data_IF_519176765393
#
_entry.id   IF_519176765393
#
_cell.length_a   1.000
_cell.length_b   1.000
_cell.length_c   1.000
_cell.angle_alpha   90.00
_cell.angle_beta   90.00
_cell.angle_gamma   90.00
#
_symmetry.space_group_name_H-M   'P 1'
#
loop_
_entity.id
_entity.type
_entity.pdbx_description
1 polymer ?
#
# COMPACT_ATOMS: atom_id res chain seq x y z
N UNK A 1 -33.27 29.41 82.57
CA UNK A 1 -32.01 29.64 81.70
C UNK A 1 -31.80 28.35 80.80
N UNK A 2 -32.21 28.81 79.59
CA UNK A 2 -31.33 27.75 78.33
C UNK A 2 -32.18 26.19 78.19
N UNK A 3 -32.92 25.93 77.57
CA UNK A 3 -32.87 24.94 76.44
C UNK A 3 -33.08 25.41 74.72
N UNK A 4 -32.30 25.50 74.35
CA UNK A 4 -32.16 26.00 72.92
C UNK A 4 -32.12 24.54 72.10
N UNK A 5 -33.98 24.40 71.34
CA UNK A 5 -33.54 22.97 70.20
C UNK A 5 -33.29 24.13 69.03
N UNK A 6 -32.24 23.55 67.99
CA UNK A 6 -31.76 23.85 67.00
C UNK A 6 -33.06 23.13 66.42
N UNK A 7 -33.75 23.86 65.00
CA UNK A 7 -34.56 23.27 64.59
C UNK A 7 -33.35 23.01 62.86
N UNK A 8 -32.59 21.50 62.58
CA UNK A 8 -32.37 21.63 61.15
C UNK A 8 -33.17 22.02 59.62
N UNK A 9 -32.82 22.35 59.10
CA UNK A 9 -33.52 23.10 57.98
C UNK A 9 -34.47 22.10 56.83
N UNK A 10 -35.29 21.88 57.07
CA UNK A 10 -35.68 20.86 55.91
C UNK A 10 -35.20 21.14 54.22
N UNK A 11 -34.46 22.54 53.67
CA UNK A 11 -33.90 22.66 52.82
C UNK A 11 -32.76 21.48 52.71
N UNK A 12 -31.74 21.04 53.41
CA UNK A 12 -31.21 19.79 53.40
C UNK A 12 -31.44 18.65 53.10
N UNK A 13 -33.18 17.73 52.83
CA UNK A 13 -33.34 16.98 52.34
C UNK A 13 -33.42 16.75 51.14
N UNK A 14 -33.76 17.77 50.48
CA UNK A 14 -34.53 17.99 49.04
C UNK A 14 -33.06 18.09 48.06
N UNK A 15 -32.02 18.47 48.73
CA UNK A 15 -30.73 18.65 47.79
C UNK A 15 -29.88 17.31 48.13
N UNK A 16 -30.48 17.12 49.20
CA UNK A 16 -29.79 15.07 49.38
C UNK A 16 -30.50 14.57 47.93
N UNK A 17 -31.86 14.38 48.39
CA UNK A 17 -32.81 13.81 47.26
C UNK A 17 -32.30 13.98 45.73
N UNK A 18 -32.26 14.99 44.99
CA UNK A 18 -31.99 16.17 43.96
C UNK A 18 -30.63 15.30 43.33
N UNK A 19 -29.36 15.36 44.52
CA UNK A 19 -27.70 15.05 44.11
C UNK A 19 -28.53 13.70 43.88
N UNK A 20 -28.82 12.78 44.14
CA UNK A 20 -28.92 10.98 44.37
C UNK A 20 -29.70 11.07 43.25
N UNK A 21 -31.03 11.27 42.94
CA UNK A 21 -31.73 11.83 41.68
C UNK A 21 -30.68 11.78 40.08
N UNK A 22 -29.70 12.73 40.92
CA UNK A 22 -28.80 13.30 39.65
C UNK A 22 -27.10 11.89 39.45
N UNK A 23 -27.41 11.17 40.44
CA UNK A 23 -26.31 10.36 40.44
C UNK A 23 -26.82 9.32 39.43
N UNK A 24 -28.31 8.74 40.07
CA UNK A 24 -28.64 8.22 39.30
C UNK A 24 -28.85 7.96 37.78
N UNK A 25 -29.46 9.28 37.65
CA UNK A 25 -29.55 9.66 36.08
C UNK A 25 -27.98 10.06 34.93
N UNK A 26 -26.75 9.94 35.98
CA UNK A 26 -25.38 10.23 35.78
C UNK A 26 -24.97 8.37 35.72
N UNK A 27 -25.52 7.57 36.35
CA UNK A 27 -25.67 6.55 36.41
C UNK A 27 -25.66 5.25 35.14
N UNK A 28 -26.91 5.97 34.59
CA UNK A 28 -27.73 5.36 33.79
C UNK A 28 -27.26 5.80 32.64
N UNK A 29 -26.87 7.49 32.41
CA UNK A 29 -26.14 7.66 31.36
C UNK A 29 -24.80 7.10 31.20
N UNK A 30 -24.15 7.03 32.12
CA UNK A 30 -22.73 6.00 31.79
C UNK A 30 -22.97 4.36 31.35
N UNK A 31 -24.00 4.07 31.89
CA UNK A 31 -24.05 2.46 31.83
C UNK A 31 -24.59 2.63 29.96
N UNK A 32 -25.24 3.68 29.37
CA UNK A 32 -25.75 3.86 28.37
C UNK A 32 -24.52 3.95 27.32
N UNK A 33 -23.73 4.08 28.02
CA UNK A 33 -22.46 4.50 26.97
C UNK A 33 -21.18 3.55 26.93
N UNK A 34 -21.88 2.62 27.56
CA UNK A 34 -20.85 1.33 27.84
C UNK A 34 -21.35 0.08 27.65
N UNK A 35 -22.18 -0.36 26.44
CA UNK A 35 -22.47 -1.52 25.68
C UNK A 35 -22.08 -1.47 24.47
N UNK A 36 -21.17 -1.81 24.16
CA UNK A 36 -19.89 -1.95 22.24
C UNK A 36 -21.02 -2.63 21.88
N UNK A 37 -21.86 -1.17 21.26
CA UNK A 37 -22.15 -1.70 19.74
C UNK A 37 -21.93 -2.72 19.11
N UNK A 38 -22.48 -3.97 19.70
CA UNK A 38 -22.50 -5.27 18.67
C UNK A 38 -22.90 -5.28 16.94
N UNK A 39 -22.03 -4.91 16.12
CA UNK A 39 -21.97 -5.42 15.13
C UNK A 39 -22.71 -6.69 14.72
N UNK A 40 -23.32 -6.35 14.13
CA UNK A 40 -23.90 -7.96 13.84
C UNK A 40 -23.05 -8.63 12.82
N UNK A 41 -22.36 -10.02 13.49
CA UNK A 41 -21.89 -10.26 12.47
C UNK A 41 -22.40 -12.04 12.66
N UNK A 42 -22.22 -12.59 11.83
CA UNK A 42 -22.24 -13.96 11.35
C UNK A 42 -21.14 -15.31 11.75
N UNK A 43 -21.24 -15.71 12.59
CA UNK A 43 -20.06 -17.33 12.66
C UNK A 43 -19.82 -17.90 11.50
N UNK A 44 -18.86 -18.07 10.69
CA UNK A 44 -19.06 -19.03 9.78
C UNK A 44 -17.69 -20.17 10.01
N UNK A 45 -17.54 -21.00 9.58
CA UNK A 45 -16.01 -22.19 9.80
C UNK A 45 -15.90 -22.53 8.06
N UNK A 46 -14.34 -21.39 8.06
CA UNK A 46 -14.28 -21.64 6.60
C UNK A 46 -13.20 -23.32 6.65
N UNK A 47 -13.64 -24.24 5.58
CA UNK A 47 -12.76 -25.20 5.33
C UNK A 47 -11.84 -24.86 3.68
N UNK A 48 -10.29 -25.23 3.72
CA UNK A 48 -9.79 -25.45 2.97
C UNK A 48 -10.36 -26.59 1.88
N UNK A 49 -10.24 -26.41 0.62
CA UNK A 49 -10.66 -27.37 -0.48
C UNK A 49 -8.86 -28.05 -0.80
N UNK A 50 -8.80 -28.63 -1.24
CA UNK A 50 -7.54 -29.40 -1.58
C UNK A 50 -8.36 -29.31 -3.36
N UNK A 51 -6.79 -28.77 -3.93
CA UNK A 51 -7.24 -28.32 -5.46
C UNK A 51 -6.50 -29.51 -5.92
N UNK A 52 -7.10 -30.36 -6.31
CA UNK A 52 -6.27 -31.67 -7.36
C UNK A 52 -5.66 -31.34 -8.39
N UNK A 53 -4.62 -30.30 -8.37
CA UNK A 53 -3.35 -30.69 -9.71
C UNK A 53 -3.65 -31.92 -10.87
N UNK A 54 -4.20 -32.04 -12.23
CA UNK A 54 -4.29 -32.58 -13.18
C UNK A 54 -3.35 -32.93 -12.98
N UNK A 55 -1.94 -33.82 -13.30
CA UNK A 55 -0.30 -34.19 -13.58
C UNK A 55 -0.95 -34.07 -15.07
N UNK A 56 -0.04 -32.61 -15.67
CA UNK A 56 0.00 -32.98 -16.97
C UNK A 56 1.66 -33.41 -17.28
N UNK A 57 1.48 -34.94 -17.42
CA UNK A 57 2.40 -35.56 -18.05
C UNK A 57 3.29 -34.86 -19.30
N UNK A 58 4.22 -34.26 -18.88
CA UNK A 58 5.30 -33.29 -19.74
C UNK A 58 6.38 -34.41 -19.11
N UNK A 59 7.24 -35.73 -19.84
CA UNK A 59 8.47 -35.66 -19.17
C UNK A 59 9.42 -34.94 -19.89
N UNK A 60 10.30 -34.20 -18.82
CA UNK A 60 11.66 -34.16 -18.82
C UNK A 60 12.18 -34.19 -17.61
N UNK A 61 13.02 -34.50 -17.01
CA UNK A 61 14.13 -34.63 -16.04
C UNK A 61 14.44 -33.87 -15.93
N UNK A 62 14.58 -32.95 -14.98
CA UNK A 62 14.44 -31.98 -14.08
C UNK A 62 14.66 -31.53 -12.97
N UNK A 63 14.05 -32.72 -12.31
CA UNK A 63 13.19 -31.99 -10.84
C UNK A 63 14.22 -31.32 -10.32
N UNK A 64 14.93 -30.45 -10.01
CA UNK A 64 15.53 -30.17 -8.64
C UNK A 64 14.47 -29.69 -7.97
N UNK A 65 14.33 -30.75 -6.97
CA UNK A 65 13.99 -30.12 -5.37
C UNK A 65 13.87 -28.97 -5.47
N UNK A 66 12.87 -28.41 -5.85
CA UNK A 66 12.27 -26.75 -5.30
C UNK A 66 12.06 -27.02 -3.90
N UNK A 67 12.36 -26.83 -2.59
CA UNK A 67 11.61 -26.46 -1.24
C UNK A 67 10.01 -25.78 -1.32
N UNK A 68 9.56 -27.11 -1.06
CA UNK A 68 7.73 -26.49 -0.82
C UNK A 68 8.19 -25.30 -0.06
N UNK A 69 7.51 -24.04 -0.53
CA UNK A 69 7.44 -22.73 0.43
C UNK A 69 6.20 -23.01 1.47
N UNK A 70 6.23 -22.42 2.57
CA UNK A 70 5.23 -22.33 3.19
C UNK A 70 3.82 -22.10 2.94
N UNK A 71 3.63 -21.53 1.92
CA UNK A 71 2.11 -21.15 1.05
C UNK A 71 2.23 -21.42 0.16
N UNK A 72 0.70 -22.04 -0.15
CA UNK A 72 0.27 -22.65 -1.33
C UNK A 72 0.16 -21.41 -2.24
N UNK A 73 0.16 -21.97 -3.60
CA UNK A 73 0.36 -20.74 -4.52
C UNK A 73 -1.29 -20.40 -4.90
N UNK A 74 -1.91 -21.54 -4.87
CA UNK A 74 -3.72 -21.13 -5.07
C UNK A 74 -4.13 -21.62 -3.32
N UNK A 75 -5.43 -21.25 -3.40
CA UNK A 75 -6.12 -21.62 -2.14
C UNK A 75 -7.65 -21.62 -2.84
N UNK A 76 -8.33 -22.39 -1.90
CA UNK A 76 -10.08 -22.02 -1.87
C UNK A 76 -9.93 -22.53 -0.66
N UNK A 77 -11.15 -21.81 -0.69
CA UNK A 77 -11.78 -21.93 1.06
C UNK A 77 -13.37 -21.87 0.84
N UNK A 78 -14.45 -22.84 1.45
CA UNK A 78 -15.74 -23.23 1.11
C UNK A 78 -15.92 -22.59 2.83
N UNK A 79 -16.98 -21.81 3.18
CA UNK A 79 -18.20 -21.40 4.06
C UNK A 79 -19.35 -21.31 3.72
N UNK A 80 -20.08 -21.53 4.71
CA UNK A 80 -21.62 -21.10 4.66
C UNK A 80 -21.48 -19.45 5.12
N UNK A 81 -22.14 -18.68 4.42
CA UNK A 81 -22.60 -17.22 4.94
C UNK A 81 -24.08 -17.36 4.12
N UNK A 82 -25.26 -16.55 5.23
CA UNK A 82 -26.12 -16.59 4.88
C UNK A 82 -27.00 -17.59 4.26
N UNK A 83 -27.11 -18.56 4.65
CA UNK A 83 -27.21 -20.04 4.47
C UNK A 83 -26.97 -20.50 2.90
N UNK A 84 -26.02 -19.85 2.33
CA UNK A 84 -25.65 -19.96 1.09
C UNK A 84 -24.19 -20.79 1.32
N UNK A 85 -23.66 -21.59 0.11
CA UNK A 85 -22.20 -22.41 -0.12
C UNK A 85 -21.47 -20.73 -0.53
N UNK A 86 -20.76 -20.47 0.27
CA UNK A 86 -19.99 -19.38 -0.95
C UNK A 86 -18.31 -20.31 -0.53
N UNK A 87 -17.61 -20.44 -1.91
CA UNK A 87 -16.21 -20.30 -2.25
C UNK A 87 -15.29 -19.59 -2.75
N UNK A 88 -14.55 -19.17 -1.77
CA UNK A 88 -12.94 -17.84 -2.11
C UNK A 88 -12.22 -18.83 -2.70
N UNK A 89 -12.07 -18.44 -3.92
CA UNK A 89 -10.89 -18.74 -5.02
C UNK A 89 -10.12 -17.36 -4.80
N UNK A 90 -8.15 -18.18 -4.16
CA UNK A 90 -7.34 -17.10 -3.88
C UNK A 90 -6.20 -17.49 -4.22
N UNK A 91 -5.46 -16.66 -4.86
CA UNK A 91 -4.42 -16.30 -5.49
C UNK A 91 -3.10 -16.15 -4.71
N UNK A 92 -1.88 -16.36 -4.46
CA UNK A 92 -1.25 -15.81 -3.88
C UNK A 92 -0.96 -14.43 -4.39
N UNK A 93 -0.72 -13.38 -3.63
CA UNK A 93 -0.48 -11.84 -4.35
C UNK A 93 1.27 -12.24 -4.37
N UNK A 94 1.63 -11.81 -5.49
CA UNK A 94 3.33 -11.55 -6.19
C UNK A 94 2.99 -9.99 -5.47
N UNK A 95 4.63 -10.03 -5.97
CA UNK A 95 5.35 -9.03 -5.34
C UNK A 95 4.92 -7.84 -4.48
N UNK A 96 3.87 -8.38 -3.57
CA UNK A 96 3.45 -7.57 -2.61
C UNK A 96 4.80 -6.82 -1.46
N UNK A 97 5.69 -7.54 -1.34
CA UNK A 97 6.45 -6.84 -1.04
C UNK A 97 8.00 -7.05 -1.65
N UNK A 98 8.82 -5.60 -1.42
CA UNK A 98 10.07 -5.74 -2.56
C UNK A 98 10.96 -6.26 -2.33
N UNK A 99 12.22 -6.81 -2.82
CA UNK A 99 13.40 -7.68 -2.38
C UNK A 99 14.43 -6.11 -1.15
N UNK A 100 14.21 -7.46 -0.25
CA UNK A 100 15.21 -6.89 1.30
C UNK A 100 14.04 -5.84 1.65
N UNK A 101 12.61 -6.08 1.68
CA UNK A 101 12.04 -4.79 1.92
C UNK A 101 12.38 -4.72 3.92
N UNK A 102 11.89 -3.05 4.02
CA UNK A 102 12.75 -2.94 5.20
C UNK A 102 11.99 -1.91 6.32
N UNK A 103 12.08 -2.17 7.60
CA UNK A 103 10.83 -1.48 8.49
C UNK A 103 11.81 -0.81 9.30
N UNK A 104 11.56 0.76 9.20
CA UNK A 104 12.25 1.57 10.32
C UNK A 104 11.54 2.28 11.59
N UNK A 105 12.35 1.91 12.76
CA UNK A 105 11.12 2.41 13.91
C UNK A 105 12.12 3.45 14.61
N UNK A 106 11.77 4.10 15.56
CA UNK A 106 13.01 4.85 16.66
C UNK A 106 12.43 4.27 17.93
N UNK A 107 14.03 3.94 18.47
CA UNK A 107 13.58 4.13 20.31
C UNK A 107 13.29 5.17 20.80
N UNK A 108 13.02 4.88 22.26
CA UNK A 108 12.10 6.51 23.25
C UNK A 108 13.47 7.12 23.45
N UNK A 109 15.35 6.80 22.78
CA UNK A 109 15.94 7.82 22.77
C UNK A 109 16.64 8.20 21.42
N UNK A 110 15.60 7.84 20.60
CA UNK A 110 15.64 8.21 18.96
C UNK A 110 16.62 7.71 18.23
N UNK A 111 17.15 6.70 18.60
CA UNK A 111 17.61 5.57 18.03
C UNK A 111 17.22 4.84 16.56
N UNK A 112 17.54 4.83 15.43
CA UNK A 112 17.02 4.55 13.83
C UNK A 112 17.20 2.86 14.59
N UNK A 113 16.05 2.17 14.50
CA UNK A 113 15.90 0.62 14.20
C UNK A 113 15.35 0.13 13.05
N UNK A 114 16.03 0.21 12.33
CA UNK A 114 15.82 -0.73 10.48
C UNK A 114 15.98 -2.16 10.80
N UNK A 115 14.52 -3.14 10.63
CA UNK A 115 14.57 -4.59 10.72
C UNK A 115 14.14 -4.68 8.86
N UNK A 116 14.74 -6.05 9.02
CA UNK A 116 14.05 -6.47 7.58
C UNK A 116 13.36 -7.95 8.40
N UNK A 117 11.80 -7.74 7.98
CA UNK A 117 11.08 -9.39 8.37
C UNK A 117 11.76 -10.52 7.99
N UNK A 118 12.57 -11.43 8.70
CA UNK A 118 13.05 -12.75 8.05
C UNK A 118 11.77 -13.69 7.62
N UNK A 119 11.93 -13.53 6.44
CA UNK A 119 10.64 -14.75 6.04
C UNK A 119 10.27 -13.49 4.95
N UNK A 120 10.58 -13.35 3.82
CA UNK A 120 10.10 -12.35 2.52
C UNK A 120 8.57 -13.61 2.16
N UNK A 121 8.21 -14.58 2.69
CA UNK A 121 7.48 -15.57 2.64
C UNK A 121 5.74 -14.89 3.18
N UNK A 122 5.11 -14.43 2.63
CA UNK A 122 4.03 -14.02 2.99
C UNK A 122 2.49 -14.39 2.64
N UNK A 123 1.84 -14.36 3.48
CA UNK A 123 0.39 -15.00 3.93
C UNK A 123 -0.88 -14.70 2.78
N UNK A 124 -0.41 -13.70 2.01
CA UNK A 124 -1.43 -12.84 1.79
C UNK A 124 -1.81 -12.91 -0.12
N UNK A 125 -3.51 -12.74 -0.37
CA UNK A 125 -3.81 -13.63 -1.31
C UNK A 125 -5.14 -12.45 -2.14
N UNK A 126 -5.02 -12.85 -3.24
CA UNK A 126 -6.13 -12.13 -4.18
C UNK A 126 -6.97 -12.67 -4.54
N UNK A 127 -8.27 -12.83 -4.96
CA UNK A 127 -9.18 -13.61 -5.74
C UNK A 127 -10.82 -12.84 -5.64
N UNK A 128 -11.33 -13.86 -5.81
CA UNK A 128 -12.70 -13.74 -6.11
C UNK A 128 -13.77 -15.07 -5.67
N UNK A 129 -14.78 -14.91 -5.44
CA UNK A 129 -15.97 -15.69 -5.09
C UNK A 129 -16.44 -16.64 -6.59
N UNK A 130 -16.13 -18.09 -6.31
CA UNK A 130 -16.43 -18.88 -7.47
C UNK A 130 -17.44 -18.59 -8.05
N UNK A 131 -17.92 -18.34 -9.33
CA UNK A 131 -19.24 -18.69 -10.27
C UNK A 131 -19.19 -16.82 -9.78
N UNK A 132 -18.70 -15.91 -9.52
CA UNK A 132 -18.91 -14.64 -9.18
C UNK A 132 -17.34 -13.64 -9.82
N UNK A 133 -17.46 -13.49 -11.43
CA UNK A 133 -16.04 -13.15 -11.51
C UNK A 133 -16.09 -11.46 -11.35
N UNK A 134 -16.62 -10.96 -11.55
CA UNK A 134 -16.79 -9.50 -10.56
C UNK A 134 -16.52 -9.30 -9.49
N UNK A 135 -16.68 -10.46 -8.73
CA UNK A 135 -16.30 -10.22 -6.99
C UNK A 135 -14.72 -10.03 -6.87
N UNK A 136 -14.63 -9.46 -5.38
CA UNK A 136 -13.35 -9.48 -4.80
C UNK A 136 -13.00 -10.25 -4.00
N UNK A 137 -11.56 -10.61 -3.73
CA UNK A 137 -11.34 -11.00 -2.49
C UNK A 137 -10.06 -10.87 -1.89
N UNK A 138 -9.35 -10.33 -1.11
CA UNK A 138 -8.47 -9.25 -0.19
C UNK A 138 -8.18 -10.18 1.13
N UNK A 139 -7.45 -11.15 1.13
CA UNK A 139 -7.05 -12.21 2.58
C UNK A 139 -5.79 -12.31 2.75
N UNK A 140 -5.66 -12.49 4.14
CA UNK A 140 -4.60 -12.77 5.05
C UNK A 140 -5.10 -14.04 6.00
N UNK A 141 -3.68 -14.91 5.58
CA UNK A 141 -4.34 -16.03 5.90
C UNK A 141 -3.05 -16.70 7.30
N UNK A 142 -2.34 -15.58 7.45
CA UNK A 142 -1.41 -15.66 8.56
C UNK A 142 -1.42 -16.18 9.93
N UNK A 143 -2.61 -15.79 10.43
CA UNK A 143 -3.35 -16.34 11.84
C UNK A 143 -4.58 -16.21 11.63
N UNK A 144 -5.27 -16.91 9.90
CA UNK A 144 -6.62 -17.05 10.43
C UNK A 144 -7.08 -16.17 9.07
N UNK A 145 -7.99 -16.68 8.61
CA UNK A 145 -8.38 -15.88 8.02
C UNK A 145 -9.13 -14.18 7.79
N UNK A 146 -8.46 -13.33 7.28
CA UNK A 146 -8.72 -11.92 8.02
C UNK A 146 -8.55 -11.12 6.28
N UNK A 147 -9.33 -10.69 6.17
CA UNK A 147 -9.62 -9.50 4.87
C UNK A 147 -11.10 -9.16 4.30
N UNK A 148 -10.93 -8.75 3.36
CA UNK A 148 -12.50 -7.96 2.42
C UNK A 148 -12.79 -9.12 1.30
N UNK A 149 -14.00 -9.29 1.26
CA UNK A 149 -14.40 -9.84 0.11
C UNK A 149 -16.02 -9.36 -0.41
N UNK A 150 -16.16 -9.46 -1.55
CA UNK A 150 -17.42 -9.17 -1.92
C UNK A 150 -18.39 -10.25 -2.44
N UNK A 151 -19.44 -10.45 -2.23
CA UNK A 151 -20.35 -11.69 -2.84
C UNK A 151 -22.12 -10.65 -2.64
N UNK A 152 -22.60 -11.19 -3.89
CA UNK A 152 -23.62 -10.88 -4.59
C UNK A 152 -23.91 -9.17 -4.70
N UNK A 153 -22.55 -8.59 -4.60
CA UNK A 153 -22.32 -6.53 -4.51
C UNK A 153 -22.45 -6.56 -3.09
N UNK A 154 -22.55 -7.28 -1.88
CA UNK A 154 -22.44 -7.19 -0.83
C UNK A 154 -21.15 -7.04 -0.50
N UNK A 155 -20.86 -6.11 0.22
CA UNK A 155 -19.47 -5.76 0.95
C UNK A 155 -19.43 -7.07 2.42
N UNK A 156 -18.28 -7.80 2.63
CA UNK A 156 -18.00 -8.18 3.83
C UNK A 156 -15.99 -8.22 4.32
N UNK A 157 -16.17 -8.41 5.59
CA UNK A 157 -15.03 -8.49 6.27
C UNK A 157 -15.31 -9.43 6.81
N UNK A 158 -14.29 -10.65 7.28
CA UNK A 158 -14.20 -11.79 7.74
C UNK A 158 -12.52 -11.56 8.56
N UNK A 159 -12.47 -11.72 9.45
CA UNK A 159 -11.74 -11.23 11.01
C UNK A 159 -11.58 -13.63 11.71
N UNK A 160 -10.57 -13.74 11.71
CA UNK A 160 -10.23 -14.90 13.15
C UNK A 160 -11.49 -14.40 14.61
N UNK A 161 -11.67 -15.70 14.99
CA UNK A 161 -11.98 -15.39 16.68
C UNK A 161 -11.15 -16.50 16.68
N UNK A 162 -10.44 -17.08 16.11
CA UNK A 162 -9.13 -17.97 16.34
C UNK A 162 -7.95 -18.37 16.05
N UNK A 163 -7.00 -18.57 16.03
CA UNK A 163 -5.95 -18.21 15.74
C UNK A 163 -5.35 -18.96 14.42
N UNK A 164 -6.48 -19.61 13.95
CA UNK A 164 -6.05 -20.60 12.73
C UNK A 164 -7.69 -20.32 11.52
N UNK A 165 -7.12 -20.88 10.48
CA UNK A 165 -7.78 -20.45 8.86
C UNK A 165 -8.98 -21.36 9.03
N UNK A 166 -8.96 -22.86 10.12
CA UNK A 166 -10.05 -23.36 9.15
C UNK A 166 -10.77 -23.61 10.65
N UNK A 167 -10.80 -22.86 11.82
CA UNK A 167 -11.75 -22.42 12.66
C UNK A 167 -12.78 -21.59 12.44
N UNK A 168 -13.55 -21.22 13.65
CA UNK A 168 -14.16 -20.08 13.84
C UNK A 168 -14.03 -18.73 13.25
N UNK A 169 -14.58 -18.38 12.00
CA UNK A 169 -14.23 -16.58 11.80
C UNK A 169 -15.49 -15.92 12.13
N UNK A 170 -15.72 -14.27 12.37
CA UNK A 170 -16.57 -13.57 12.69
C UNK A 170 -16.72 -13.08 10.90
N UNK A 171 -17.71 -12.85 10.31
CA UNK A 171 -18.21 -12.52 8.69
C UNK A 171 -19.06 -11.00 9.41
N UNK A 172 -18.42 -9.82 9.22
CA UNK A 172 -19.08 -8.50 9.28
C UNK A 172 -19.73 -8.06 7.83
N UNK A 173 -21.24 -7.43 8.06
CA UNK A 173 -21.35 -6.78 6.79
C UNK A 173 -21.09 -5.34 6.87
N UNK A 174 -20.42 -5.22 5.60
CA UNK A 174 -19.34 -4.13 5.56
C UNK A 174 -20.15 -2.98 4.98
N UNK A 175 -20.95 -2.39 6.25
CA UNK A 175 -21.54 -1.33 5.84
C UNK A 175 -21.22 -0.18 6.13
N UNK A 176 -20.37 0.56 5.75
CA UNK A 176 -19.92 2.22 6.08
C UNK A 176 -20.88 3.05 5.49
N UNK A 177 -21.69 3.51 6.68
CA UNK A 177 -21.95 5.05 6.29
C UNK A 177 -22.08 5.43 5.16
N UNK A 178 -22.68 5.74 4.12
CA UNK A 178 -22.50 6.86 3.24
C UNK A 178 -21.76 7.85 3.74
N UNK A 179 -20.59 7.81 3.56
CA UNK A 179 -19.55 9.09 3.93
C UNK A 179 -20.64 10.34 3.44
N UNK A 180 -20.94 11.78 3.58
CA UNK A 180 -21.36 12.47 2.83
C UNK A 180 -20.31 12.91 1.48
N UNK A 181 -20.70 12.52 0.22
CA UNK A 181 -19.84 13.08 -0.24
C UNK A 181 -19.32 14.68 -0.45
N UNK A 182 -20.42 15.19 0.16
CA UNK A 182 -19.69 16.96 -0.36
C UNK A 182 -18.52 17.25 1.51
N UNK A 183 -17.77 15.86 1.91
CA UNK A 183 -16.79 16.15 3.00
C UNK A 183 -15.95 15.27 3.04
N UNK A 184 -15.43 14.87 1.70
CA UNK A 184 -14.18 14.19 2.10
C UNK A 184 -13.48 14.09 0.08
N UNK A 185 -13.07 15.54 -0.10
CA UNK A 185 -12.04 16.06 -1.25
C UNK A 185 -10.88 15.58 -1.23
N UNK A 186 -9.93 15.45 -2.55
CA UNK A 186 -8.72 15.45 -2.82
C UNK A 186 -8.37 16.82 -3.25
N UNK A 187 -6.60 17.05 -2.66
CA UNK A 187 -6.53 18.58 -3.49
C UNK A 187 -4.94 17.60 -4.56
N UNK A 188 -4.40 18.79 -5.13
CA UNK A 188 -3.34 18.36 -5.87
C UNK A 188 -2.02 20.16 -6.23
N UNK A 189 -1.02 19.70 -6.29
CA UNK A 189 -0.17 20.39 -6.29
C UNK A 189 0.55 20.06 -7.65
N UNK A 190 1.30 21.13 -8.71
CA UNK A 190 1.93 21.36 -9.48
C UNK A 190 3.22 21.56 -9.20
N UNK A 191 4.08 20.31 -8.88
CA UNK A 191 5.19 20.71 -8.27
C UNK A 191 6.80 20.38 -9.72
N UNK A 192 6.59 22.15 -10.28
CA UNK A 192 7.70 22.46 -10.77
C UNK A 192 8.51 21.73 -11.80
N UNK A 193 7.57 21.07 -13.14
CA UNK A 193 7.54 20.57 -14.39
C UNK A 193 6.45 21.49 -15.08
N UNK A 194 7.59 22.29 -15.97
CA UNK A 194 6.57 22.84 -16.70
C UNK A 194 6.51 22.31 -17.62
N UNK A 195 5.60 21.89 -18.32
CA UNK A 195 4.30 21.38 -19.53
C UNK A 195 5.94 21.46 -20.56
N UNK A 196 6.93 20.93 -20.59
CA UNK A 196 8.08 20.46 -21.87
C UNK A 196 7.21 20.97 -23.12
N UNK A 197 7.04 21.72 -24.08
CA UNK A 197 6.35 21.49 -25.28
C UNK A 197 5.83 20.21 -25.55
N UNK A 198 4.84 19.53 -26.07
CA UNK A 198 4.54 18.18 -25.99
C UNK A 198 5.12 17.74 -27.65
N UNK A 199 6.52 17.76 -27.90
CA UNK A 199 7.08 16.98 -28.89
C UNK A 199 6.43 16.20 -29.53
N UNK A 200 5.54 16.12 -30.57
CA UNK A 200 4.75 14.55 -31.08
C UNK A 200 5.90 14.77 -31.66
N UNK A 201 6.84 13.00 -31.06
CA UNK A 201 8.01 12.66 -32.00
C UNK A 201 7.33 12.04 -32.91
N UNK A 202 7.14 12.21 -34.23
CA UNK A 202 6.66 10.58 -35.55
C UNK A 202 7.98 10.21 -35.37
N UNK A 203 7.71 8.83 -34.56
CA UNK A 203 8.86 8.07 -34.74
C UNK A 203 8.29 6.54 -34.45
N UNK A 204 8.04 5.69 -35.48
CA UNK A 204 7.77 4.04 -35.07
C UNK A 204 7.18 3.82 -34.16
N UNK A 205 5.75 3.11 -34.45
CA UNK A 205 4.77 2.53 -33.47
C UNK A 205 4.97 1.33 -32.87
N UNK A 206 6.53 0.79 -33.25
CA UNK A 206 6.96 -0.76 -32.52
C UNK A 206 7.05 -0.49 -31.17
N UNK A 207 8.22 0.31 -30.53
CA UNK A 207 8.85 0.78 -29.29
C UNK A 207 7.48 1.22 -28.19
N UNK A 208 6.52 1.77 -29.13
CA UNK A 208 5.48 2.23 -28.20
C UNK A 208 4.53 1.15 -27.38
N UNK A 209 3.76 0.49 -28.29
CA UNK A 209 3.35 -1.22 -27.77
C UNK A 209 4.01 -1.41 -26.81
N UNK A 210 5.23 -2.32 -26.83
CA UNK A 210 5.65 -3.04 -26.08
C UNK A 210 6.15 -1.98 -24.90
N UNK A 211 6.27 -0.71 -24.77
CA UNK A 211 6.25 0.07 -23.26
C UNK A 211 4.99 -0.55 -22.50
N UNK A 212 3.97 -0.08 -23.08
CA UNK A 212 2.30 -0.22 -23.09
C UNK A 212 1.95 -1.80 -22.26
N UNK A 213 2.84 -2.96 -23.40
CA UNK A 213 2.29 -4.40 -22.32
C UNK A 213 3.43 -4.67 -21.61
N UNK A 214 4.20 -4.24 -21.42
CA UNK A 214 5.16 -4.73 -20.58
C UNK A 214 4.70 -4.05 -19.16
N UNK A 215 4.86 -5.35 -17.87
CA UNK A 215 4.65 -5.01 -16.60
C UNK A 215 5.27 -3.89 -15.87
N UNK A 216 4.53 -3.09 -15.30
CA UNK A 216 4.91 -1.74 -14.61
C UNK A 216 5.17 -2.47 -13.07
N UNK A 217 6.16 -2.00 -12.61
CA UNK A 217 6.39 -2.06 -10.89
C UNK A 217 6.35 -0.27 -10.77
N UNK A 218 5.95 -0.19 -9.74
CA UNK A 218 5.90 1.04 -8.84
C UNK A 218 6.49 0.61 -7.60
N UNK A 219 8.00 1.01 -6.93
CA UNK A 219 8.15 0.70 -5.55
C UNK A 219 7.63 2.01 -4.84
N UNK A 220 6.61 1.54 -3.80
CA UNK A 220 5.89 2.32 -2.99
C UNK A 220 7.03 2.51 -1.60
N UNK A 221 7.47 3.59 -1.11
CA UNK A 221 7.59 3.74 0.59
C UNK A 221 6.70 4.76 1.21
N UNK A 222 6.55 3.95 2.52
CA UNK A 222 5.48 4.61 3.45
C UNK A 222 6.20 4.94 4.41
N UNK A 223 5.85 6.37 4.88
CA UNK A 223 6.26 7.12 5.83
C UNK A 223 5.09 7.25 6.91
N UNK A 224 5.02 6.69 8.11
CA UNK A 224 3.99 7.23 9.20
C UNK A 224 4.04 7.76 10.20
N UNK A 225 3.44 8.58 10.73
CA UNK A 225 3.82 9.69 11.41
C UNK A 225 3.14 9.48 12.88
N UNK A 226 3.60 10.41 13.72
CA UNK A 226 3.94 9.85 15.05
C UNK A 226 1.75 9.81 15.34
N UNK A 227 1.54 10.74 14.67
CA UNK A 227 -0.54 10.76 15.21
C UNK A 227 -0.52 9.35 14.58
N UNK A 228 -0.12 8.59 14.14
CA UNK A 228 -0.67 7.55 13.21
C UNK A 228 -0.37 6.11 13.97
N UNK A 229 1.09 6.51 14.53
CA UNK A 229 2.16 5.39 15.40
C UNK A 229 0.97 5.40 16.96
N UNK A 230 0.59 6.08 17.14
CA UNK A 230 -0.36 6.37 18.54
C UNK A 230 -2.07 5.86 18.34
N UNK A 231 -2.62 6.02 17.18
CA UNK A 231 -3.82 5.20 16.75
C UNK A 231 -3.95 3.76 16.63
N UNK A 232 -2.46 3.05 16.98
CA UNK A 232 -2.24 1.86 17.04
C UNK A 232 -1.90 1.23 17.87
N UNK A 233 -1.95 2.48 19.22
CA UNK A 233 -1.94 1.66 20.64
C UNK A 233 0.20 1.82 20.63
N UNK A 234 0.96 2.29 19.80
CA UNK A 234 2.19 2.41 19.50
C UNK A 234 2.33 0.83 19.50
N UNK A 235 1.75 -0.05 18.22
CA UNK A 235 1.96 -1.20 17.99
C UNK A 235 2.38 -1.79 16.72
N UNK A 236 3.85 -1.17 16.83
CA UNK A 236 4.31 -1.54 15.22
C UNK A 236 4.01 -2.96 14.28
N UNK A 237 3.42 -3.81 14.89
CA UNK A 237 3.26 -5.43 14.43
C UNK A 237 1.52 -4.91 14.21
N UNK A 238 0.63 -4.46 14.45
CA UNK A 238 -0.67 -3.92 14.21
C UNK A 238 -0.24 -2.78 13.30
N UNK A 239 0.42 -2.10 12.97
CA UNK A 239 0.44 -1.22 12.17
C UNK A 239 1.19 -2.00 11.27
N UNK A 240 2.22 -2.97 10.85
CA UNK A 240 2.58 -3.85 9.61
C UNK A 240 1.27 -4.66 9.19
N UNK A 241 0.18 -4.95 9.99
CA UNK A 241 -0.34 -6.20 9.39
C UNK A 241 -1.63 -5.43 8.52
N UNK A 242 -2.04 -3.99 9.39
CA UNK A 242 -3.07 -3.23 8.82
C UNK A 242 -2.18 -2.71 7.32
N UNK A 243 -1.09 -1.87 7.47
CA UNK A 243 -0.28 -1.78 5.77
C UNK A 243 -0.25 -2.67 5.19
N UNK A 244 -0.07 -4.12 5.11
CA UNK A 244 -0.27 -5.20 4.46
C UNK A 244 -1.60 -5.45 4.03
N UNK A 245 -2.73 -4.98 4.63
CA UNK A 245 -3.87 -4.58 4.28
C UNK A 245 -4.20 -4.70 3.46
N UNK A 246 -3.68 -2.92 3.17
CA UNK A 246 -3.86 -2.14 2.73
C UNK A 246 -3.24 -2.17 1.51
N UNK A 247 -1.95 -2.50 1.25
CA UNK A 247 -1.33 -2.84 0.37
C UNK A 247 -1.95 -4.20 -1.16
N UNK A 248 -2.19 -4.81 0.33
CA UNK A 248 -3.17 -5.67 -0.57
C UNK A 248 -4.12 -5.47 -1.58
N UNK A 249 -4.95 -4.61 -1.03
CA UNK A 249 -6.05 -4.23 -1.71
C UNK A 249 -5.81 -2.83 -2.77
N UNK A 250 -5.09 -2.28 -2.51
CA UNK A 250 -4.12 -1.54 -3.56
C UNK A 250 -3.90 -2.10 -4.70
N UNK A 251 -3.47 -2.99 -4.41
CA UNK A 251 -2.79 -3.87 -5.64
C UNK A 251 -4.45 -4.73 -6.47
N UNK A 252 -5.28 -4.30 -5.70
CA UNK A 252 -6.40 -5.44 -6.46
C UNK A 252 -7.18 -4.11 -7.38
N UNK A 253 -6.76 -2.98 -6.88
CA UNK A 253 -7.00 -1.64 -8.37
C UNK A 253 -6.07 -1.70 -9.28
N UNK A 254 -4.98 -1.56 -9.36
CA UNK A 254 -4.04 -1.22 -9.82
C UNK A 254 -3.76 -2.37 -10.61
N UNK A 255 -3.89 -3.54 -10.53
CA UNK A 255 -3.87 -4.53 -11.38
C UNK A 255 -4.83 -4.25 -12.67
N UNK A 256 -5.85 -3.64 -12.27
CA UNK A 256 -6.99 -3.43 -13.31
C UNK A 256 -6.42 -2.40 -14.41
N UNK A 257 -5.00 -2.07 -14.59
CA UNK A 257 -4.22 -1.09 -15.23
C UNK A 257 -3.14 -1.91 -15.00
N UNK A 258 -2.64 -3.17 -15.17
CA UNK A 258 -1.61 -3.77 -15.26
C UNK A 258 -0.46 -2.97 -14.86
N UNK A 259 -0.46 -2.63 -13.50
CA UNK A 259 0.35 -1.91 -12.61
C UNK A 259 0.63 -2.75 -11.41
N UNK A 260 1.74 -2.89 -10.93
CA UNK A 260 2.13 -3.81 -9.32
C UNK A 260 2.48 -2.88 -8.58
N UNK A 261 1.60 -2.38 -7.63
CA UNK A 261 2.81 -1.40 -6.13
C UNK A 261 3.16 -2.58 -5.40
N UNK A 262 5.12 -2.39 -5.81
CA UNK A 262 5.61 -3.05 -4.13
C UNK A 262 5.52 -2.16 -2.96
N UNK A 263 5.54 -3.02 -1.86
CA UNK A 263 6.35 -2.37 -0.53
C UNK A 263 7.37 -2.40 -0.55
N UNK A 264 8.23 -1.53 -0.75
CA UNK A 264 10.01 -1.46 -1.10
C UNK A 264 10.59 -1.23 0.61
N UNK A 265 9.46 -0.44 1.41
CA UNK A 265 9.95 -0.79 3.18
C UNK A 265 9.07 0.86 3.50
N UNK A 266 8.71 0.47 4.60
CA UNK A 266 7.88 1.56 5.87
C UNK A 266 8.92 2.45 6.90
N UNK A 267 8.60 3.66 7.12
CA UNK A 267 9.20 4.23 8.07
C UNK A 267 8.23 4.78 9.13
N UNK A 268 7.74 4.40 10.41
CA UNK A 268 7.52 4.90 11.29
C UNK A 268 7.79 5.88 12.21
N UNK A 269 7.62 7.05 12.56
CA UNK A 269 8.09 8.21 13.50
C UNK A 269 7.55 7.62 14.41
N UNK A 270 8.23 6.75 15.37
CA UNK A 270 7.85 6.14 16.59
C UNK A 270 8.52 7.32 17.30
N UNK A 271 9.32 7.57 17.70
CA UNK A 271 10.02 8.99 18.87
C UNK A 271 9.70 10.42 18.33
N UNK A 272 8.79 10.44 17.43
CA UNK A 272 8.21 11.97 16.95
C UNK A 272 8.23 12.35 15.53
N UNK A 273 7.70 13.22 15.07
CA UNK A 273 7.39 13.60 13.71
C UNK A 273 8.64 14.05 13.16
N UNK A 274 9.27 13.84 11.93
CA UNK A 274 10.29 14.55 11.67
C UNK A 274 9.88 15.38 10.87
N UNK A 275 8.62 16.30 10.60
CA UNK A 275 8.54 17.33 9.79
C UNK A 275 7.21 17.92 10.99
N UNK A 276 7.21 19.27 10.52
CA UNK A 276 5.74 19.83 11.41
C UNK A 276 4.49 19.42 10.20
N UNK A 277 3.93 17.98 11.19
CA UNK A 277 2.88 17.56 10.86
C UNK A 277 1.48 18.58 11.20
N UNK A 278 1.17 19.43 10.69
CA UNK A 278 -0.20 20.23 10.71
C UNK A 278 -1.54 19.85 10.07
N UNK A 279 -2.93 20.36 10.37
CA UNK A 279 -4.13 20.19 9.84
C UNK A 279 -4.26 20.82 8.79
N UNK A 280 -2.96 22.00 7.81
CA UNK A 280 -3.24 22.06 6.88
C UNK A 280 -2.34 21.11 5.71
N UNK A 281 -3.25 20.48 5.16
CA UNK A 281 -2.58 19.53 4.22
C UNK A 281 -1.65 20.07 3.13
N UNK A 282 -1.68 21.42 2.63
CA UNK A 282 -0.86 21.80 1.69
C UNK A 282 0.89 22.38 2.67
N UNK A 283 0.47 22.87 3.53
CA UNK A 283 1.48 23.17 5.02
C UNK A 283 2.47 21.45 4.87
N UNK A 284 1.73 20.76 5.28
CA UNK A 284 2.09 19.38 5.72
C UNK A 284 2.58 18.63 4.16
N UNK A 285 2.13 18.72 3.39
CA UNK A 285 2.64 18.61 1.92
C UNK A 285 4.05 18.87 1.63
N UNK A 286 3.96 20.64 1.88
CA UNK A 286 5.10 21.11 1.69
C UNK A 286 6.50 20.90 2.52
N UNK A 287 6.02 20.51 3.81
CA UNK A 287 7.24 19.87 4.84
C UNK A 287 7.83 18.62 4.28
N UNK A 288 6.67 17.81 3.43
CA UNK A 288 6.91 16.41 3.30
C UNK A 288 8.11 15.86 2.02
N UNK A 289 7.34 17.12 0.92
CA UNK A 289 8.57 16.89 -0.03
C UNK A 289 9.69 17.14 -0.03
N UNK A 290 10.08 18.33 1.10
CA UNK A 290 11.44 18.82 1.30
C UNK A 290 12.52 17.97 2.13
N UNK A 291 11.45 17.49 3.05
CA UNK A 291 11.89 16.03 4.03
C UNK A 291 11.99 14.96 2.96
N UNK A 292 11.64 14.78 2.08
CA UNK A 292 11.49 13.82 1.06
C UNK A 292 12.67 13.71 0.27
N UNK A 293 12.89 15.15 -0.60
CA UNK A 293 14.25 15.29 -1.11
C UNK A 293 15.47 15.21 -0.01
N UNK A 294 15.72 16.04 0.78
CA UNK A 294 16.76 15.87 1.33
C UNK A 294 17.16 14.86 2.66
N UNK A 295 16.24 13.44 1.96
CA UNK A 295 16.52 12.59 2.73
C UNK A 295 16.52 11.09 1.75
N UNK A 296 16.46 11.37 0.61
CA UNK A 296 16.47 10.08 -0.63
C UNK A 296 17.82 9.30 -0.63
N UNK A 297 18.83 10.16 -0.32
CA UNK A 297 20.24 9.57 -0.18
C UNK A 297 19.95 8.39 1.25
N UNK A 298 19.38 8.28 2.08
CA UNK A 298 19.80 7.60 2.92
C UNK A 298 18.17 6.60 3.14
N UNK A 299 17.42 6.81 2.23
CA UNK A 299 16.14 6.16 2.20
C UNK A 299 16.01 4.75 1.11
N UNK A 300 15.41 3.60 1.63
CA UNK A 300 15.50 2.88 0.39
C UNK A 300 15.23 3.15 -1.23
N UNK A 301 15.78 2.99 -1.89
CA UNK A 301 15.66 3.26 -3.31
C UNK A 301 13.83 3.24 -3.82
N UNK A 302 13.40 4.13 -3.96
CA UNK A 302 11.72 4.19 -4.29
C UNK A 302 11.25 4.66 -5.62
N UNK A 303 10.32 4.51 -6.07
CA UNK A 303 9.96 5.55 -7.07
C UNK A 303 8.40 6.32 -6.74
N UNK A 304 8.04 6.10 -5.64
CA UNK A 304 7.01 7.25 -4.92
C UNK A 304 7.19 6.91 -3.07
N UNK A 305 6.33 8.10 -2.53
CA UNK A 305 6.74 8.31 -1.18
C UNK A 305 5.47 8.44 -1.16
N UNK A 306 4.65 7.80 0.00
CA UNK A 306 3.17 8.65 0.62
C UNK A 306 3.32 8.83 2.19
N UNK A 307 3.28 9.73 2.90
CA UNK A 307 3.39 10.25 4.21
C UNK A 307 1.27 9.69 4.88
N UNK A 308 1.59 8.71 5.43
CA UNK A 308 0.37 8.45 5.89
C UNK A 308 -0.09 9.13 7.57
N UNK A 309 -1.01 10.14 7.47
CA UNK A 309 -0.78 10.65 9.60
C UNK A 309 -2.08 10.64 9.74
N UNK A 310 -1.84 10.34 11.21
CA UNK A 310 -3.13 10.02 12.27
C UNK A 310 -3.51 11.70 12.34
N UNK A 311 -3.09 13.02 12.19
CA UNK A 311 -3.66 13.94 12.03
C UNK A 311 -4.80 14.31 11.29
N UNK A 312 -6.13 14.52 11.48
CA UNK A 312 -7.04 15.19 11.05
C UNK A 312 -6.74 16.70 10.27
N UNK A 313 -7.41 16.10 8.87
CA UNK A 313 -6.73 17.84 7.81
C UNK A 313 -8.36 18.37 7.61
N UNK A 314 -7.62 19.58 7.67
CA UNK A 314 -8.98 20.60 7.37
C UNK A 314 -9.53 20.97 6.13
N UNK A 315 -10.50 21.39 6.08
CA UNK A 315 -11.12 21.73 4.56
C UNK A 315 -11.49 20.44 3.88
N UNK A 316 -11.68 19.19 4.88
CA UNK A 316 -12.53 17.88 3.95
C UNK A 316 -11.53 17.38 3.19
N UNK A 317 -9.79 17.60 2.72
CA UNK A 317 -9.25 17.46 2.09
C UNK A 317 -8.50 16.56 2.56
N UNK A 318 -8.45 14.72 1.98
CA UNK A 318 -8.19 13.30 2.84
C UNK A 318 -6.81 13.27 1.98
N UNK A 319 -6.58 13.62 1.23
CA UNK A 319 -5.15 13.82 0.61
C UNK A 319 -4.80 14.29 -0.36
N UNK A 320 -3.23 14.96 -0.74
CA UNK A 320 -2.86 16.09 -1.48
C UNK A 320 -1.80 15.11 -2.34
N UNK A 321 -1.24 14.98 -3.19
CA UNK A 321 -0.46 14.46 -4.28
C UNK A 321 0.46 15.65 -5.21
N UNK A 322 1.66 15.63 -5.55
CA UNK A 322 2.37 16.36 -6.90
C UNK A 322 1.78 15.41 -8.10
N UNK A 323 1.23 16.04 -8.46
CA UNK A 323 0.90 15.71 -10.66
C UNK A 323 1.69 15.01 -11.30
N UNK A 324 1.43 14.21 -11.61
CA UNK A 324 2.64 13.55 -13.22
C UNK A 324 3.73 13.88 -12.43
N UNK A 325 4.19 12.88 -11.38
CA UNK A 325 5.67 13.10 -10.77
C UNK A 325 6.19 12.10 -10.54
N UNK A 326 5.48 10.93 -10.74
CA UNK A 326 6.23 9.54 -10.98
C UNK A 326 8.00 9.32 -10.96
N UNK A 327 8.61 8.74 -10.71
CA UNK A 327 10.32 8.83 -10.89
C UNK A 327 10.38 10.35 -10.34
N UNK A 328 10.54 10.93 -9.90
CA UNK A 328 11.23 12.20 -9.49
C UNK A 328 11.53 12.21 -8.12
N UNK A 329 12.32 13.13 -8.00
CA UNK A 329 12.34 13.26 -6.18
C UNK A 329 11.10 14.52 -5.77
N UNK A 330 10.11 14.16 -6.54
CA UNK A 330 8.99 14.99 -5.99
C UNK A 330 7.91 14.57 -5.71
N UNK A 331 7.69 12.77 -6.18
CA UNK A 331 7.01 11.82 -6.30
C UNK A 331 6.71 11.78 -4.75
N UNK A 332 5.88 12.51 -4.30
CA UNK A 332 4.89 11.98 -2.82
C UNK A 332 3.57 12.47 -3.10
N UNK A 333 3.14 11.80 -2.23
CA UNK A 333 1.65 12.68 -1.25
C UNK A 333 1.32 12.70 0.43
N UNK A 334 0.86 13.37 0.44
CA UNK A 334 0.45 13.30 1.92
C UNK A 334 -0.97 12.96 2.34
N UNK A 335 -1.42 11.79 3.35
CA UNK A 335 -2.92 11.14 2.86
C UNK A 335 -3.35 11.02 4.74
N UNK A 336 -4.61 11.63 4.85
CA UNK A 336 -4.79 10.92 6.17
C UNK A 336 -5.55 9.75 6.32
N UNK A 337 -5.02 9.56 7.19
CA UNK A 337 -5.17 7.81 8.07
C UNK A 337 -6.09 7.96 9.03
N UNK A 338 -6.60 8.80 9.53
CA UNK A 338 -7.22 9.10 10.91
C UNK A 338 -9.02 8.33 10.81
N UNK A 339 -8.97 7.93 10.87
CA UNK A 339 -10.78 7.02 11.47
C UNK A 339 -11.28 5.97 9.81
N UNK A 340 -9.67 6.30 9.33
CA UNK A 340 -9.71 4.97 8.11
C UNK A 340 -9.50 3.27 8.25
N UNK A 341 -10.60 2.88 7.73
CA UNK A 341 -9.86 1.06 8.06
C UNK A 341 -9.38 1.15 6.16
N UNK A 342 -8.96 0.02 6.18
CA UNK A 342 -8.08 -0.60 4.78
C UNK A 342 -8.62 -0.28 3.91
N UNK A 343 -9.70 -0.43 3.98
CA UNK A 343 -10.57 -0.53 2.58
C UNK A 343 -10.68 1.15 1.99
N UNK A 344 -10.58 2.44 3.17
CA UNK A 344 -10.87 3.37 2.82
C UNK A 344 -9.32 4.29 2.48
N UNK A 345 -8.74 3.80 3.37
CA UNK A 345 -7.44 4.11 2.76
C UNK A 345 -6.84 3.53 1.66
N UNK A 346 -7.32 2.52 1.51
CA UNK A 346 -6.46 1.80 0.05
C UNK A 346 -7.14 2.72 -0.77
N UNK A 347 -8.13 2.96 -1.68
CA UNK A 347 -8.98 3.83 -2.12
C UNK A 347 -8.33 5.24 -2.46
N UNK A 348 -7.96 6.13 -1.17
CA UNK A 348 -7.28 7.47 -0.92
C UNK A 348 -5.68 7.09 -1.68
N UNK A 349 -5.25 6.29 -1.21
CA UNK A 349 -3.99 6.16 -1.62
C UNK A 349 -3.74 5.61 -3.33
N UNK A 350 -4.89 4.79 -3.71
CA UNK A 350 -5.42 4.63 -5.09
C UNK A 350 -5.77 5.81 -5.94
N UNK A 351 -6.38 6.92 -5.20
CA UNK A 351 -6.60 8.33 -5.85
C UNK A 351 -5.09 8.87 -6.03
N UNK A 352 -4.54 9.33 -4.64
CA UNK A 352 -3.37 10.08 -4.80
C UNK A 352 -2.14 9.57 -5.51
N UNK A 353 -1.94 8.13 -6.05
CA UNK A 353 -1.40 7.84 -6.84
C UNK A 353 -1.87 7.57 -8.22
N UNK A 354 -2.64 7.59 -8.52
CA UNK A 354 -3.74 8.24 -9.37
C UNK A 354 -2.79 9.54 -10.64
N UNK A 355 -3.05 10.64 -9.29
CA UNK A 355 -2.97 11.80 -9.89
C UNK A 355 -1.31 12.03 -9.98
N UNK A 356 -0.55 11.36 -9.30
CA UNK A 356 1.18 10.98 -9.80
C UNK A 356 1.22 10.31 -11.07
N UNK A 357 0.32 9.65 -11.52
CA UNK A 357 0.43 8.91 -13.03
C UNK A 357 -0.16 9.87 -14.06
N UNK A 358 -1.04 10.85 -13.92
CA UNK A 358 -1.40 11.81 -14.61
C UNK A 358 -3.03 11.56 -14.79
N UNK A 359 -3.26 11.28 -13.93
CA UNK A 359 -4.85 10.68 -14.05
C UNK A 359 -6.00 12.06 -13.23
N UNK A 360 -6.84 12.81 -13.87
CA UNK A 360 -7.46 13.90 -13.04
C UNK A 360 -8.82 13.45 -12.46
N UNK A 361 -8.97 13.94 -11.58
CA UNK A 361 -10.59 13.84 -11.09
C UNK A 361 -11.46 13.41 -12.21
N UNK A 362 -12.34 12.67 -11.45
CA UNK A 362 -13.93 12.44 -12.34
C UNK A 362 -14.93 12.63 -11.74
N UNK A 363 -16.19 13.76 -12.66
CA UNK A 363 -17.52 13.39 -11.96
C UNK A 363 -17.70 12.57 -10.95
N UNK A 364 -18.34 12.57 -9.61
CA UNK A 364 -18.87 11.67 -9.12
C UNK A 364 -19.88 10.51 -9.69
N UNK A 365 -20.44 10.93 -10.29
CA UNK A 365 -21.61 10.25 -11.11
C UNK A 365 -21.06 9.51 -12.53
N UNK A 366 -19.79 9.62 -12.44
CA UNK A 366 -18.71 8.60 -13.33
C UNK A 366 -19.14 7.54 -13.32
N UNK A 367 -19.75 6.36 -14.57
CA UNK A 367 -20.05 5.26 -14.41
C UNK A 367 -18.49 4.20 -14.53
N UNK A 368 -18.34 3.31 -13.37
CA UNK A 368 -17.76 2.42 -13.06
C UNK A 368 -18.23 0.93 -13.08
N UNK A 369 -17.66 -0.29 -13.07
CA UNK A 369 -18.16 -1.42 -12.96
C UNK A 369 -18.29 -2.06 -11.54
N UNK A 370 -17.46 -1.69 -10.67
CA UNK A 370 -17.36 -1.59 -9.09
C UNK A 370 -18.41 -0.52 -8.59
N UNK A 371 -19.04 0.28 -9.69
CA UNK A 371 -20.42 1.16 -8.99
C UNK A 371 -19.55 2.57 -8.61
N UNK A 372 -18.28 2.82 -8.43
CA UNK A 372 -17.43 3.70 -7.73
C UNK A 372 -16.49 4.08 -8.36
N UNK A 373 -15.57 5.00 -9.13
CA UNK A 373 -14.39 4.91 -9.83
C UNK A 373 -13.11 5.59 -8.64
N UNK A 374 -12.13 5.09 -9.04
CA UNK A 374 -10.61 5.42 -8.16
C UNK A 374 -10.65 6.97 -8.00
N UNK A 375 -11.12 7.45 -9.08
CA UNK A 375 -10.53 9.15 -9.62
C UNK A 375 -11.71 9.81 -9.51
N UNK A 376 -12.97 9.22 -8.66
CA UNK A 376 -13.98 9.99 -8.37
C UNK A 376 -13.40 11.62 -7.31
N UNK A 377 -14.35 12.51 -7.42
CA UNK A 377 -13.90 13.96 -7.30
C UNK A 377 -14.14 13.78 -5.35
N UNK A 378 -15.19 12.46 -5.21
CA UNK A 378 -15.57 12.67 -3.65
C UNK A 378 -15.19 11.32 -3.61
N UNK A 379 -15.00 10.60 -2.21
CA UNK A 379 -14.63 9.54 -1.79
C UNK A 379 -16.06 8.67 -1.66
N UNK A 380 -16.08 7.62 -2.31
CA UNK A 380 -17.30 6.78 -1.88
C UNK A 380 -17.18 6.00 -0.92
N UNK A 381 -18.43 5.11 0.00
CA UNK A 381 -17.97 4.41 1.06
C UNK A 381 -17.60 2.66 0.24
N UNK A 382 -18.17 2.60 -1.34
CA UNK A 382 -18.07 1.87 -2.10
C UNK A 382 -16.57 1.81 -2.28
N UNK A 383 -15.86 0.33 -1.80
CA UNK A 383 -14.47 0.01 -2.94
C UNK A 383 -14.14 0.07 -4.11
N UNK A 384 -13.56 1.22 -4.09
CA UNK A 384 -13.54 2.19 -6.05
C UNK A 384 -12.46 1.27 -6.83
N UNK A 385 -12.67 -0.35 -6.89
CA UNK A 385 -11.85 -1.16 -7.79
C UNK A 385 -11.49 -0.61 -9.11
N UNK A 386 -11.92 -0.05 -9.97
CA UNK A 386 -11.91 0.48 -11.10
C UNK A 386 -11.63 1.52 -11.85
N UNK A 387 -10.67 1.80 -12.70
CA UNK A 387 -10.40 3.31 -13.07
C UNK A 387 -11.50 3.43 -14.32
N UNK A 388 -12.25 4.49 -14.59
CA UNK A 388 -12.49 5.23 -15.31
C UNK A 388 -11.97 5.11 -16.78
N UNK A 389 -13.22 5.18 -17.80
CA UNK A 389 -12.33 5.19 -19.08
C UNK A 389 -11.06 6.57 -19.49
N UNK A 390 -12.18 7.53 -18.91
CA UNK A 390 -11.28 8.79 -18.74
C UNK A 390 -9.80 8.92 -18.19
N UNK A 391 -10.15 8.25 -17.14
CA UNK A 391 -8.99 8.07 -16.23
C UNK A 391 -7.71 6.85 -17.09
N UNK A 392 -8.26 5.91 -17.79
CA UNK A 392 -7.08 5.07 -18.20
C UNK A 392 -6.96 5.61 -19.97
N UNK A 393 -7.75 6.79 -20.17
CA UNK A 393 -6.85 7.49 -21.61
C UNK A 393 -5.95 8.31 -21.26
N UNK A 394 -5.93 8.77 -19.69
CA UNK A 394 -4.76 10.29 -19.21
C UNK A 394 -3.90 9.36 -18.98
N UNK A 395 -3.76 8.16 -18.34
CA UNK A 395 -2.44 7.45 -18.18
C UNK A 395 -2.13 6.89 -19.07
N UNK A 396 -3.02 6.14 -20.02
CA UNK A 396 -1.59 5.64 -21.30
C UNK A 396 -1.21 7.11 -22.15
N UNK A 397 -1.84 8.45 -21.85
CA UNK A 397 -1.38 9.60 -22.15
C UNK A 397 0.08 10.11 -21.52
N UNK A 398 -0.22 9.96 -20.05
CA UNK A 398 1.01 9.90 -19.55
C UNK A 398 2.31 9.34 -19.63
N UNK A 399 1.93 7.85 -19.81
CA UNK A 399 2.99 6.64 -19.67
C UNK A 399 3.65 6.86 -21.02
N UNK A 400 3.01 7.50 -22.18
CA UNK A 400 3.59 7.17 -23.21
C UNK A 400 4.23 8.56 -23.52
N UNK A 401 3.88 9.53 -22.68
CA UNK A 401 4.58 10.99 -22.97
C UNK A 401 5.90 11.22 -22.20
N UNK A 402 5.13 10.50 -20.86
CA UNK A 402 6.91 10.78 -19.96
C UNK A 402 7.76 9.47 -19.87
N UNK A 403 7.15 8.07 -20.67
CA UNK A 403 8.28 7.36 -20.03
C UNK A 403 8.92 6.61 -19.02
N UNK A 404 8.52 7.20 -18.22
CA UNK A 404 8.71 6.92 -17.07
C UNK A 404 9.67 5.83 -16.73
N UNK A 405 11.11 5.58 -16.70
CA UNK A 405 11.55 4.66 -17.12
C UNK A 405 11.69 3.38 -15.33
N UNK A 406 11.49 4.34 -14.49
CA UNK A 406 11.65 3.72 -13.08
C UNK A 406 10.55 2.41 -12.99
N UNK A 407 9.60 2.28 -13.78
CA UNK A 407 8.46 1.62 -13.78
C UNK A 407 9.16 0.26 -14.47
N UNK A 408 10.11 0.34 -15.33
CA UNK A 408 10.21 -1.11 -15.96
C UNK A 408 10.99 -1.32 -15.17
N UNK A 409 11.35 -1.92 -14.20
CA UNK A 409 12.26 -2.29 -13.33
C UNK A 409 12.35 -3.55 -12.87
N UNK A 410 13.02 -4.33 -14.10
CA UNK A 410 12.65 -5.80 -13.20
C UNK A 410 13.28 -6.38 -11.95
N UNK A 411 12.34 -6.59 -11.57
CA UNK A 411 12.06 -7.11 -9.71
C UNK A 411 13.41 -8.23 -10.17
N UNK A 412 14.52 -8.13 -10.08
CA UNK A 412 15.71 -8.86 -10.11
C UNK A 412 15.78 -8.92 -8.53
N UNK A 413 15.78 -10.11 -7.77
CA UNK A 413 16.27 -10.48 -6.78
C UNK A 413 17.91 -10.97 -6.73
N UNK A 414 18.35 -10.34 -5.55
CA UNK A 414 19.47 -9.60 -5.56
C UNK A 414 20.76 -11.37 -5.49
N UNK A 415 19.89 -12.72 -5.26
CA UNK A 415 19.96 -13.85 -5.60
C UNK A 415 20.22 -14.58 -7.16
N UNK A 416 19.95 -13.40 -8.28
CA UNK A 416 19.96 -13.71 -9.61
C UNK A 416 21.89 -12.42 -9.30
N UNK A 417 22.34 -13.53 -9.53
CA UNK A 417 24.00 -13.27 -9.65
C UNK A 417 23.92 -12.64 -10.95
N UNK A 418 23.31 -11.77 -11.66
CA UNK A 418 23.67 -11.56 -12.62
C UNK A 418 24.99 -11.85 -13.11
N UNK A 419 25.58 -12.95 -13.99
CA UNK A 419 26.79 -13.13 -14.02
C UNK A 419 27.41 -11.42 -14.97
N UNK A 420 28.35 -11.26 -14.78
CA UNK A 420 29.06 -10.08 -15.41
C UNK A 420 29.47 -10.36 -16.51
N UNK A 421 29.17 -9.69 -17.65
CA UNK A 421 29.05 -9.79 -19.20
C UNK A 421 30.15 -8.91 -20.13
N UNK A 422 31.46 -9.50 -19.30
CA UNK A 422 32.32 -8.58 -20.50
C UNK A 422 32.19 -8.14 -21.80
N UNK A 423 32.59 -7.42 -22.16
CA UNK A 423 32.40 -6.50 -23.63
C UNK A 423 30.78 -5.75 -23.60
N UNK A 424 30.29 -5.64 -22.78
CA UNK A 424 29.37 -4.65 -22.78
C UNK A 424 29.09 -3.45 -22.74
N UNK A 425 30.53 -2.91 -22.48
CA UNK A 425 30.72 -1.22 -22.06
C UNK A 425 30.30 -0.76 -20.86
N UNK A 426 29.69 -1.95 -19.97
CA UNK A 426 29.37 -1.64 -18.54
C UNK A 426 30.08 -2.04 -17.49
N UNK A 427 30.83 -0.98 -16.58
CA UNK A 427 32.06 -1.81 -15.94
C UNK A 427 30.71 -2.76 -14.69
N UNK A 428 31.28 -3.55 -14.41
CA UNK A 428 30.17 -4.53 -13.58
C UNK A 428 31.36 -5.44 -12.46
N UNK A 429 30.86 -5.77 -11.47
CA UNK A 429 31.01 -6.44 -10.36
C UNK A 429 32.19 -7.71 -10.91
N UNK A 430 33.04 -7.44 -10.50
CA UNK A 430 34.14 -8.22 -10.81
C UNK A 430 35.35 -8.62 -12.21
N UNK A 431 34.88 -6.79 -12.64
CA UNK A 431 35.78 -6.57 -13.63
C UNK A 431 36.69 -5.15 -13.15
N UNK A 432 37.32 -4.92 -14.06
CA UNK A 432 38.22 -3.70 -13.55
C UNK A 432 38.61 -2.57 -14.98
N UNK A 433 37.90 -3.18 -16.13
CA UNK A 433 37.44 -2.10 -17.09
C UNK A 433 36.62 -2.77 -18.26
N UNK A 434 35.74 -2.43 -18.92
CA UNK A 434 35.35 -2.71 -19.80
C UNK A 434 35.17 -1.68 -20.81
N UNK A 435 35.31 -2.00 -21.95
CA UNK A 435 35.82 -1.21 -23.65
C UNK A 435 35.20 -1.60 -24.80
N UNK A 436 34.08 -2.56 -24.37
CA UNK A 436 33.24 -3.68 -25.62
C UNK A 436 33.86 -4.89 -25.97
N UNK A 437 33.27 -4.80 -27.00
CA UNK A 437 34.03 -6.46 -27.66
C UNK A 437 35.35 -6.40 -28.36
N UNK A 438 36.32 -7.47 -28.50
CA UNK A 438 37.63 -7.49 -29.04
C UNK A 438 37.76 -6.63 -29.88
N UNK A 439 36.52 -6.64 -30.90
CA UNK A 439 36.73 -5.71 -32.40
C UNK A 439 36.62 -4.03 -31.95
N UNK A 440 35.56 -3.64 -31.13
CA UNK A 440 35.22 -2.28 -30.94
C UNK A 440 36.34 -2.03 -29.68
N UNK A 441 36.66 -2.95 -29.05
CA UNK A 441 37.77 -2.13 -28.05
C UNK A 441 39.02 -0.96 -28.32
N UNK A 442 38.75 0.20 -28.01
CA UNK A 442 39.73 1.23 -28.29
C UNK A 442 40.68 1.67 -27.23
N UNK A 443 40.49 0.90 -25.83
CA UNK A 443 41.55 1.25 -24.84
C UNK A 443 42.38 0.50 -24.80
N UNK A 444 43.58 1.20 -25.19
CA UNK A 444 44.72 0.22 -25.04
C UNK A 444 45.12 -0.54 -24.20
N UNK A 445 44.61 -0.20 -22.73
CA UNK A 445 44.71 -0.89 -21.46
C UNK A 445 43.85 -1.83 -20.93
N UNK A 446 42.60 -2.04 -21.83
CA UNK A 446 41.76 -2.89 -21.04
C UNK A 446 41.66 -3.97 -21.68
N UNK A 447 42.10 -4.90 -21.75
CA UNK A 447 41.54 -6.33 -22.27
C UNK A 447 40.26 -7.11 -22.62
N UNK A 448 39.92 -6.46 -23.63
CA UNK A 448 38.67 -6.73 -24.14
C UNK A 448 37.83 -8.28 -24.16
N UNK A 449 38.45 -9.28 -23.83
CA UNK A 449 38.00 -10.57 -23.40
C UNK A 449 38.18 -11.17 -22.00
N UNK A 450 38.46 -10.20 -21.12
CA UNK A 450 38.96 -10.54 -19.72
C UNK A 450 37.69 -9.44 -18.67
N UNK A 451 38.32 -8.19 -19.53
CA UNK A 451 37.24 -6.76 -18.67
C UNK A 451 38.33 -6.74 -17.60
N UNK A 452 39.66 -7.33 -17.92
CA UNK A 452 40.93 -6.74 -16.87
C UNK A 452 41.70 -5.96 -17.47
N UNK A 453 42.51 -5.33 -16.83
CA UNK A 453 43.81 -4.53 -16.92
C UNK A 453 44.94 -4.94 -17.52
N UNK A 454 45.23 -4.45 -18.69
CA UNK A 454 46.38 -5.32 -19.44
C UNK A 454 47.53 -5.13 -18.04
N UNK A 455 48.75 -5.76 -18.64
CA UNK A 455 49.94 -5.13 -17.76
C UNK A 455 50.31 -4.05 -18.06
N UNK A 456 51.07 -3.28 -17.13
CA UNK A 456 51.75 -1.92 -17.15
C UNK A 456 52.25 -1.71 -18.09
N UNK A 457 53.08 -2.84 -18.76
CA UNK A 457 54.06 -2.77 -19.67
C UNK A 457 53.55 -2.82 -21.43
N UNK A 458 51.52 -2.93 -21.00
CA UNK A 458 51.08 -2.50 -22.88
C UNK A 458 50.21 -1.66 -22.64
N UNK A 459 50.02 -0.95 -21.53
CA UNK A 459 49.50 0.16 -21.00
C UNK A 459 50.28 2.00 -21.33
N UNK A 460 50.48 1.78 -22.66
CA UNK A 460 51.13 3.06 -22.84
C UNK A 460 51.35 4.55 -21.83
N UNK A 461 52.51 5.22 -21.66
CA UNK A 461 52.64 5.86 -20.96
C UNK A 461 52.30 7.24 -20.08
N UNK A 462 50.77 7.15 -20.76
CA UNK A 462 49.54 8.69 -21.02
C UNK A 462 48.53 8.03 -20.17
N UNK A 463 48.43 6.89 -19.17
CA UNK A 463 47.05 6.88 -18.02
C UNK A 463 47.54 6.58 -16.45
N UNK A 464 48.51 6.98 -15.71
CA UNK A 464 48.32 6.84 -14.49
C UNK A 464 47.18 8.06 -13.65
N UNK A 465 46.86 7.83 -12.91
CA UNK A 465 45.71 8.53 -12.57
C UNK A 465 45.58 9.49 -12.29
#
# INVERSE_FOLDING_TARGET
MLCGTSQLPTASMSLVLLSILWLIVQAQAIAIKQTPELEPYEVVHPKKLHILHKREIQNNQTEKQGKEGRYEPELQYQMILNGEEVILCLQKAKHLLGPDYLETYYSPRGEKITTSPQNMEHCYYKGHVLNEKDSVASICTCDGLRGYFTHHNQRYMIKPLKSTDQEEHAVLIYNQEELDPANHTCGVRNVGRKQGLIRTSRSLKRPEQDFLQAEKYIYLFLVLDNAFYNMYNRNVTLIRSFVFDVINLLNVIYNTIDVQVVLIGMEVWSDGDKINVVPNTAVTFKNFLDWHRSNLGKMKIHDHAQLLSGVGFKNRITGLAALNSLCSPSSVAVIEGKRKNSVSLAGVMAHELGHVLGMPDVPYNTKCLSGSCVMNEYLSSKFPKDFSTVSRSHYKKYILSQKPRCLLKTLVPKNMMIKPVCGNQLLEVGEVCDCGSPEECANPCCDATTCMLKPEADCGETSKP
#
